data_IF_187914098782
#
_entry.id   IF_187914098782
#
_cell.length_a   1.000
_cell.length_b   1.000
_cell.length_c   1.000
_cell.angle_alpha   90.00
_cell.angle_beta   90.00
_cell.angle_gamma   90.00
#
_symmetry.space_group_name_H-M   'P 1'
#
loop_
_entity.id
_entity.type
_entity.pdbx_description
1 polymer ?
#
# COMPACT_ATOMS: atom_id res chain seq x y z
N UNK A 1 16.88 -2.52 19.95
CA UNK A 1 16.39 -1.08 19.18
C UNK A 1 14.66 -1.58 18.72
N UNK A 2 14.02 -0.82 19.04
CA UNK A 2 12.94 -0.70 19.19
C UNK A 2 12.01 -0.97 17.23
N UNK A 3 11.09 -1.28 17.27
CA UNK A 3 10.37 -1.18 15.98
C UNK A 3 9.36 -0.12 15.51
N UNK A 4 9.13 0.34 14.96
CA UNK A 4 8.54 1.51 14.34
C UNK A 4 7.09 1.33 13.80
N UNK A 5 6.24 1.49 14.50
CA UNK A 5 4.92 1.16 14.55
C UNK A 5 3.82 1.86 13.49
N UNK A 6 3.28 1.76 12.52
CA UNK A 6 2.15 2.64 12.08
C UNK A 6 1.08 1.85 11.97
N UNK A 7 0.14 3.02 12.32
CA UNK A 7 -1.13 2.39 12.06
C UNK A 7 -2.07 3.24 11.64
N UNK A 8 -3.07 2.75 10.77
CA UNK A 8 -3.84 3.73 10.48
C UNK A 8 -4.66 3.03 8.94
N UNK A 9 -5.00 3.75 8.19
CA UNK A 9 -5.13 3.85 6.96
C UNK A 9 -4.18 3.49 5.60
N UNK A 10 -4.36 2.65 4.81
CA UNK A 10 -3.51 2.22 3.54
C UNK A 10 -4.49 2.29 2.49
N UNK A 11 -4.60 3.30 0.92
CA UNK A 11 -5.14 3.43 0.29
C UNK A 11 -4.70 3.12 -1.38
N UNK A 12 -5.82 2.85 -2.46
CA UNK A 12 -4.73 2.45 -3.18
C UNK A 12 -5.53 3.70 -3.97
N UNK A 13 -4.30 4.40 -4.90
CA UNK A 13 -4.58 5.82 -5.80
C UNK A 13 -5.11 5.25 -6.92
N UNK A 14 -5.43 5.40 -7.83
CA UNK A 14 -5.68 5.46 -9.29
C UNK A 14 -5.73 6.13 -9.89
N UNK A 15 -4.81 6.27 -10.78
CA UNK A 15 -4.61 7.10 -11.68
C UNK A 15 -4.74 6.61 -13.27
N UNK A 16 -5.56 7.55 -13.51
CA UNK A 16 -6.19 7.75 -15.14
C UNK A 16 -5.30 7.77 -15.98
N UNK A 17 -4.79 6.78 -17.36
CA UNK A 17 -4.09 7.22 -18.09
C UNK A 17 -4.97 7.65 -19.27
N UNK A 18 -3.92 8.58 -20.18
CA UNK A 18 -4.66 9.81 -21.74
C UNK A 18 -5.05 8.32 -22.13
N UNK A 19 -6.41 8.34 -22.62
CA UNK A 19 -6.86 6.73 -24.10
C UNK A 19 -5.96 7.43 -24.97
N UNK A 20 -5.76 6.45 -26.05
CA UNK A 20 -5.09 6.23 -27.50
C UNK A 20 -5.53 7.04 -28.34
N UNK A 21 -7.11 6.53 -27.81
CA UNK A 21 -7.92 7.21 -29.10
C UNK A 21 -9.40 7.45 -28.39
N UNK A 22 -10.31 8.25 -28.94
CA UNK A 22 -11.19 8.71 -28.12
C UNK A 22 -12.48 7.47 -27.97
N UNK A 23 -12.57 6.67 -28.91
CA UNK A 23 -12.85 5.32 -28.88
C UNK A 23 -11.87 4.43 -27.58
N UNK A 24 -11.10 4.98 -26.98
CA UNK A 24 -10.16 3.39 -26.41
C UNK A 24 -10.89 3.29 -24.93
N UNK A 25 -11.29 2.31 -24.18
CA UNK A 25 -12.03 2.79 -22.71
C UNK A 25 -10.16 3.25 -22.14
N UNK A 26 -10.91 3.83 -20.57
CA UNK A 26 -9.79 4.44 -20.18
C UNK A 26 -9.06 3.06 -19.40
N UNK A 27 -7.78 4.12 -19.36
CA UNK A 27 -6.94 2.65 -17.86
C UNK A 27 -6.72 3.58 -17.36
N UNK A 28 -6.66 2.89 -15.89
CA UNK A 28 -5.68 3.40 -14.66
C UNK A 28 -4.85 2.27 -13.97
N UNK A 29 -3.98 3.41 -13.75
CA UNK A 29 -3.04 2.42 -12.91
C UNK A 29 -2.96 2.70 -11.12
N UNK A 30 -2.63 1.73 -10.89
CA UNK A 30 -3.09 1.46 -9.53
C UNK A 30 -1.53 1.58 -8.46
N UNK A 31 -1.60 2.51 -7.47
CA UNK A 31 -0.29 2.37 -6.61
C UNK A 31 -0.84 2.72 -5.15
N UNK A 32 0.04 1.76 -4.26
CA UNK A 32 -0.41 2.15 -2.80
C UNK A 32 -0.14 3.64 -2.08
N UNK A 33 -1.06 3.78 -1.26
CA UNK A 33 -0.87 5.24 -0.80
C UNK A 33 -1.34 5.34 0.36
N UNK A 34 -1.69 6.34 1.16
CA UNK A 34 -2.04 6.38 2.69
C UNK A 34 -0.59 7.13 3.52
N UNK A 35 -1.43 8.00 3.74
CA UNK A 35 -0.39 8.80 5.16
C UNK A 35 0.70 7.21 6.07
N UNK A 36 0.08 6.73 6.87
CA UNK A 36 0.64 5.85 7.42
C UNK A 36 1.15 5.10 6.97
N UNK A 37 0.71 4.47 5.29
CA UNK A 37 2.03 3.35 5.04
C UNK A 37 2.92 3.86 4.39
N UNK A 38 2.72 5.21 3.93
CA UNK A 38 3.95 6.15 3.12
C UNK A 38 4.86 6.23 4.08
N UNK A 39 4.73 6.69 5.96
CA UNK A 39 5.66 6.70 6.38
C UNK A 39 6.49 5.36 6.87
N UNK A 40 5.90 4.00 6.96
CA UNK A 40 5.98 2.71 7.57
C UNK A 40 7.18 2.03 6.03
N UNK A 41 6.39 2.99 4.41
CA UNK A 41 7.80 2.44 3.34
C UNK A 41 9.01 3.20 3.56
N UNK A 42 8.67 4.68 3.84
CA UNK A 42 9.66 5.11 3.85
C UNK A 42 10.74 5.29 4.89
N UNK A 43 10.35 4.79 6.49
CA UNK A 43 11.16 4.39 7.08
C UNK A 43 11.90 3.23 7.57
N UNK A 44 11.07 1.99 6.70
CA UNK A 44 11.92 0.73 6.05
C UNK A 44 12.86 0.78 5.06
N UNK A 45 12.81 1.96 4.48
CA UNK A 45 13.66 2.03 3.39
C UNK A 45 14.98 2.61 3.71
N UNK A 46 14.98 3.05 5.14
CA UNK A 46 16.02 4.07 5.63
C UNK A 46 16.48 2.94 6.62
N UNK A 47 16.41 1.42 6.28
CA UNK A 47 16.62 0.17 7.15
C UNK A 47 16.12 0.45 8.37
N UNK A 48 15.22 1.17 8.65
CA UNK A 48 14.52 0.84 10.00
C UNK A 48 13.48 -0.68 10.09
N UNK A 49 13.38 -1.61 11.23
CA UNK A 49 12.44 -2.15 11.61
C UNK A 49 10.84 -1.56 11.49
N UNK A 50 10.18 -1.93 11.06
CA UNK A 50 8.63 -1.39 10.82
C UNK A 50 7.43 -2.16 10.76
N UNK A 51 6.38 -2.03 10.92
CA UNK A 51 5.48 -3.01 10.99
C UNK A 51 3.92 -2.31 10.87
N UNK A 52 2.80 -2.13 10.12
CA UNK A 52 2.04 -1.90 9.46
C UNK A 52 0.78 -2.26 10.20
N UNK A 53 -0.32 -1.09 10.78
CA UNK A 53 -1.45 -1.98 11.80
C UNK A 53 -2.09 -1.50 10.88
N UNK A 54 -3.43 -2.35 10.43
CA UNK A 54 -4.26 -1.94 9.82
C UNK A 54 -5.82 -3.32 9.28
N UNK A 55 -6.23 -2.22 8.74
CA UNK A 55 -7.40 -3.16 7.98
C UNK A 55 -7.30 -3.31 6.35
N UNK A 56 -7.36 -4.84 6.05
CA UNK A 56 -7.33 -4.42 4.45
C UNK A 56 -8.57 -5.50 4.01
N UNK A 57 -9.44 -5.20 2.90
CA UNK A 57 -9.91 -5.99 2.46
C UNK A 57 -9.68 -7.64 1.84
N UNK A 58 -10.78 -8.81 1.67
CA UNK A 58 -10.33 -10.27 1.14
C UNK A 58 -10.55 -10.20 -0.68
N UNK A 59 -9.97 -9.30 -1.22
CA UNK A 59 -9.76 -8.45 -2.50
C UNK A 59 -8.70 -8.80 -3.39
N UNK A 60 -8.63 -8.52 -4.73
CA UNK A 60 -7.53 -8.29 -5.31
C UNK A 60 -6.43 -7.09 -4.89
N UNK A 61 -7.60 -5.48 -4.30
CA UNK A 61 -6.89 -4.36 -3.61
C UNK A 61 -6.43 -4.64 -2.42
N UNK A 62 -6.58 -5.47 -1.57
CA UNK A 62 -6.45 -5.87 -0.47
C UNK A 62 -4.78 -6.35 -0.68
N UNK A 63 -4.97 -7.56 -1.19
CA UNK A 63 -3.97 -8.49 -1.89
C UNK A 63 -2.92 -7.36 -2.45
N UNK A 64 -2.93 -6.89 -3.36
CA UNK A 64 -1.84 -5.65 -3.78
C UNK A 64 -1.02 -4.52 -2.76
N UNK A 65 -1.96 -3.78 -2.05
CA UNK A 65 -1.51 -3.48 -1.05
C UNK A 65 -0.48 -4.36 -0.08
N UNK A 66 -1.56 -5.66 0.77
CA UNK A 66 -0.27 -6.41 1.17
C UNK A 66 0.84 -6.76 0.84
N UNK A 67 1.26 -6.69 -0.50
CA UNK A 67 2.27 -7.36 -1.52
C UNK A 67 3.10 -6.16 -1.36
N UNK A 68 2.67 -4.71 -1.66
CA UNK A 68 3.44 -3.42 -1.36
C UNK A 68 4.19 -3.63 -0.42
N UNK A 69 3.71 -3.76 0.29
CA UNK A 69 4.23 -3.90 2.20
C UNK A 69 4.98 -4.49 2.23
N UNK A 70 5.05 -5.70 1.99
CA UNK A 70 5.87 -7.37 1.87
C UNK A 70 7.19 -6.60 1.28
N UNK A 71 7.00 -6.66 -0.24
CA UNK A 71 7.83 -5.85 -0.96
C UNK A 71 8.66 -4.45 -0.39
N UNK A 72 8.12 -3.62 0.19
CA UNK A 72 8.86 -2.54 0.77
C UNK A 72 9.62 -2.67 2.06
N UNK A 73 9.92 -4.08 2.72
CA UNK A 73 10.10 -4.55 3.76
C UNK A 73 9.72 -3.73 5.43
N UNK A 74 8.10 -3.89 4.63
CA UNK A 74 7.39 -3.77 6.23
C UNK A 74 6.69 -4.65 6.58
N UNK A 75 6.24 -5.03 7.76
CA UNK A 75 6.09 -6.00 8.61
C UNK A 75 4.18 -6.40 8.44
N UNK A 76 3.78 -6.92 8.36
CA UNK A 76 2.17 -7.10 8.10
C UNK A 76 1.10 -8.04 8.78
N UNK A 77 2.25 -8.45 10.02
CA UNK A 77 1.86 -9.36 10.88
C UNK A 77 0.35 -9.12 12.06
N UNK A 78 0.49 -7.81 11.99
CA UNK A 78 -0.89 -7.28 12.55
C UNK A 78 -2.15 -6.10 11.28
N UNK A 79 -2.00 -7.25 10.23
CA UNK A 79 -3.01 -6.76 9.32
C UNK A 79 -4.32 -7.37 9.09
N UNK A 80 -5.31 -6.97 9.42
CA UNK A 80 -6.47 -7.69 9.63
C UNK A 80 -7.18 -7.46 7.93
N UNK A 81 -7.57 -8.80 8.16
CA UNK A 81 -8.30 -8.90 6.78
C UNK A 81 -9.28 -8.91 6.99
N UNK A 82 -10.51 -8.57 6.16
CA UNK A 82 -12.06 -8.61 6.01
C UNK A 82 -12.57 -9.04 4.79
#
# INVERSE_FOLDING_TARGET
MGAIVCFGEILIDLLAQPPASADTPRAFLQYAGGAPANVAVAAARLGAKTQFVGTLGRDMFGDFLADSLVEHGVGTDYIVRT
#
